data_IF_635049796182
#
_entry.id   IF_635049796182
#
_cell.length_a   1.000
_cell.length_b   1.000
_cell.length_c   1.000
_cell.angle_alpha   90.00
_cell.angle_beta   90.00
_cell.angle_gamma   90.00
#
_symmetry.space_group_name_H-M   'P 1'
#
loop_
_entity.id
_entity.type
_entity.pdbx_description
1 polymer ?
#
# COMPACT_ATOMS: atom_id res chain seq x y z
N UNK A 1 13.79 9.25 0.06
CA UNK A 1 13.89 9.86 -1.48
C UNK A 1 14.61 11.20 -1.10
N UNK A 2 16.19 11.19 -1.36
CA UNK A 2 16.86 12.36 -1.98
C UNK A 2 16.87 13.04 -3.20
N UNK A 3 16.25 14.15 -3.24
CA UNK A 3 16.15 14.76 -4.13
C UNK A 3 17.28 15.05 -5.15
N UNK A 4 18.37 14.88 -6.23
CA UNK A 4 19.67 15.12 -6.58
C UNK A 4 18.61 16.57 -7.52
N UNK A 5 19.74 17.59 -7.86
CA UNK A 5 19.49 18.42 -9.05
C UNK A 5 20.08 18.18 -10.08
N UNK A 6 19.32 18.20 -11.22
CA UNK A 6 19.56 17.78 -13.02
C UNK A 6 18.85 18.90 -13.66
N UNK A 7 19.00 18.43 -14.95
CA UNK A 7 18.34 19.27 -16.35
C UNK A 7 17.19 18.76 -16.54
N UNK A 8 16.87 17.15 -16.02
CA UNK A 8 15.60 16.85 -16.73
C UNK A 8 15.83 15.54 -15.54
N UNK A 9 13.89 15.53 -15.31
CA UNK A 9 13.82 14.65 -14.31
C UNK A 9 12.72 13.72 -15.08
N UNK A 10 12.96 12.74 -14.86
CA UNK A 10 11.49 11.54 -15.28
C UNK A 10 10.98 10.70 -14.10
N UNK A 11 9.33 10.93 -14.23
CA UNK A 11 8.92 10.87 -13.03
C UNK A 11 7.43 9.74 -13.42
N UNK A 12 6.77 8.94 -12.38
CA UNK A 12 5.80 8.27 -12.91
C UNK A 12 4.63 9.94 -12.29
N UNK A 13 3.09 9.15 -12.59
CA UNK A 13 2.10 9.70 -12.11
C UNK A 13 1.10 9.15 -11.60
N UNK A 14 0.89 8.14 -11.16
CA UNK A 14 -0.23 6.99 -10.41
C UNK A 14 -1.19 8.16 -9.63
N UNK A 15 -0.56 8.73 -8.62
CA UNK A 15 -1.95 9.63 -8.14
C UNK A 15 -0.83 10.31 -7.99
N UNK A 16 -1.08 11.41 -9.63
CA UNK A 16 -0.96 12.96 -9.72
C UNK A 16 -2.04 12.99 -10.18
N UNK A 17 -2.98 12.98 -9.04
CA UNK A 17 -4.47 13.71 -9.15
C UNK A 17 -4.39 14.94 -7.71
N UNK A 18 -5.43 15.53 -7.83
CA UNK A 18 -5.07 16.67 -6.43
C UNK A 18 -6.27 15.75 -5.59
N UNK A 19 -7.14 14.80 -6.00
CA UNK A 19 -8.03 14.01 -5.34
C UNK A 19 -6.91 13.17 -4.05
N UNK A 20 -5.78 12.81 -4.48
CA UNK A 20 -4.70 11.58 -3.43
C UNK A 20 -3.86 12.54 -2.81
N UNK A 21 -4.06 12.83 -1.98
CA UNK A 21 -3.10 13.20 -0.69
C UNK A 21 -3.11 12.53 -0.03
N UNK A 22 -2.22 12.28 1.07
CA UNK A 22 -1.89 10.62 1.58
C UNK A 22 -2.44 11.77 3.26
N UNK A 23 -2.62 11.21 4.34
CA UNK A 23 -2.72 11.61 5.85
C UNK A 23 -1.06 10.99 6.02
N UNK A 24 -1.10 11.50 7.37
CA UNK A 24 0.36 11.14 7.68
C UNK A 24 0.08 9.67 8.05
N UNK A 25 1.78 8.75 7.99
CA UNK A 25 1.79 7.54 8.50
C UNK A 25 1.28 6.95 9.29
N UNK A 26 1.28 7.88 10.74
CA UNK A 26 1.25 7.17 12.26
C UNK A 26 -0.10 6.86 12.14
N UNK A 27 -1.21 8.44 11.53
CA UNK A 27 -2.73 8.28 11.88
C UNK A 27 -3.06 6.97 10.86
N UNK A 28 -2.35 6.60 9.46
CA UNK A 28 -2.94 5.14 9.05
C UNK A 28 -2.61 4.21 9.94
N UNK A 29 -1.51 3.97 10.30
CA UNK A 29 -1.04 3.00 11.65
C UNK A 29 -1.86 2.64 13.12
N UNK A 30 -2.28 4.02 13.05
CA UNK A 30 -3.14 4.17 14.36
C UNK A 30 -5.04 3.57 13.94
N UNK A 31 -4.85 3.93 12.74
CA UNK A 31 -6.69 3.32 11.76
C UNK A 31 -6.37 1.69 11.97
N UNK A 32 -5.43 1.54 11.20
CA UNK A 32 -4.81 -0.44 11.52
C UNK A 32 -5.06 -0.75 12.56
N UNK A 33 -4.32 -0.07 14.11
CA UNK A 33 -4.47 -0.93 14.91
C UNK A 33 -5.43 -0.98 16.11
N UNK A 34 -6.57 0.38 15.78
CA UNK A 34 -8.01 0.23 16.18
C UNK A 34 -8.53 -0.64 15.42
N UNK A 35 -8.50 -0.71 14.37
CA UNK A 35 -9.58 -1.72 13.43
C UNK A 35 -9.05 -3.50 13.87
N UNK A 36 -7.89 -3.39 14.12
CA UNK A 36 -7.14 -4.66 14.32
C UNK A 36 -8.07 -5.25 16.03
N UNK A 37 -7.71 -3.67 17.36
CA UNK A 37 -8.41 -3.97 18.25
C UNK A 37 -9.76 -4.35 18.45
N UNK A 38 -10.56 -4.04 17.16
CA UNK A 38 -11.96 -3.58 17.68
C UNK A 38 -12.11 -5.43 17.49
N UNK A 39 -12.05 -5.70 16.17
CA UNK A 39 -12.07 -7.22 15.71
C UNK A 39 -11.87 -8.08 16.88
N UNK A 40 -10.13 -8.07 17.16
CA UNK A 40 -9.65 -9.09 18.73
C UNK A 40 -10.83 -8.92 19.86
N UNK A 41 -11.00 -8.04 20.15
CA UNK A 41 -12.12 -7.87 21.18
C UNK A 41 -13.47 -8.56 20.75
N UNK A 42 -13.88 -8.88 19.59
CA UNK A 42 -15.25 -9.47 18.94
C UNK A 42 -14.69 -10.91 18.90
N UNK A 43 -14.02 -11.29 19.03
CA UNK A 43 -13.33 -12.71 18.97
C UNK A 43 -12.93 -12.84 17.39
N UNK A 44 -12.74 -12.05 16.30
CA UNK A 44 -12.93 -12.08 14.80
C UNK A 44 -11.30 -11.90 14.63
N UNK A 45 -10.72 -12.48 13.41
CA UNK A 45 -9.86 -12.62 12.65
C UNK A 45 -9.34 -11.34 11.77
N UNK A 46 -8.57 -10.54 11.95
CA UNK A 46 -8.29 -9.05 10.84
C UNK A 46 -7.37 -9.63 9.00
N UNK A 47 -8.07 -9.53 9.03
CA UNK A 47 -7.24 -10.42 7.63
C UNK A 47 -7.11 -8.81 6.43
N UNK A 48 -5.54 -8.33 6.55
CA UNK A 48 -4.99 -6.87 5.88
C UNK A 48 -4.63 -7.63 4.69
N UNK A 49 -4.91 -6.97 3.43
CA UNK A 49 -4.48 -7.52 2.02
C UNK A 49 -3.80 -6.38 1.68
N UNK A 50 -2.36 -6.55 1.20
CA UNK A 50 -1.30 -5.25 1.08
C UNK A 50 -0.32 -6.47 0.05
N UNK A 51 0.50 -5.76 -0.93
CA UNK A 51 1.69 -5.92 -1.53
C UNK A 51 2.29 -6.68 -0.95
N UNK A 52 3.02 -7.90 -0.99
CA UNK A 52 3.97 -9.06 -0.17
C UNK A 52 5.21 -8.20 0.17
N UNK A 53 5.79 -7.91 -0.65
CA UNK A 53 7.12 -6.52 -1.08
C UNK A 53 6.76 -5.33 -0.39
N UNK A 54 7.30 -4.72 0.36
CA UNK A 54 7.78 -3.06 0.66
C UNK A 54 6.61 -2.81 1.49
N UNK A 55 5.61 -2.87 1.04
CA UNK A 55 3.98 -2.80 1.54
C UNK A 55 3.71 -3.65 2.98
N UNK A 56 3.76 -4.75 3.12
CA UNK A 56 4.04 -5.68 3.96
C UNK A 56 4.74 -5.58 4.97
N UNK A 57 5.99 -5.16 4.73
CA UNK A 57 6.92 -4.74 5.70
C UNK A 57 6.96 -3.47 6.58
N UNK A 58 6.36 -2.43 5.48
CA UNK A 58 6.11 -0.88 6.40
C UNK A 58 4.53 -0.92 7.02
N UNK A 59 3.78 -2.00 6.63
CA UNK A 59 2.73 -2.03 7.59
C UNK A 59 2.76 -2.34 8.98
N UNK A 60 4.19 -4.11 8.92
CA UNK A 60 4.49 -4.78 9.81
C UNK A 60 5.81 -3.74 10.91
N UNK A 61 6.22 -2.48 10.61
CA UNK A 61 6.66 -1.91 11.38
C UNK A 61 5.67 -0.46 11.87
N UNK A 62 4.58 -0.27 11.68
CA UNK A 62 3.51 0.67 12.14
C UNK A 62 2.46 -0.53 13.10
N UNK A 63 2.86 -1.92 13.06
CA UNK A 63 1.58 -2.43 14.03
C UNK A 63 2.23 -2.59 15.62
N UNK A 64 0.94 -2.77 16.24
CA UNK A 64 1.29 -2.56 18.06
C UNK A 64 1.26 -4.43 18.30
N UNK A 65 2.46 -4.98 18.34
CA UNK A 65 2.52 -6.17 18.79
C UNK A 65 1.80 -6.55 19.87
N UNK A 66 1.45 -5.70 20.94
CA UNK A 66 0.58 -6.15 22.26
C UNK A 66 -0.40 -6.40 22.34
N UNK A 67 -1.16 -6.10 20.77
CA UNK A 67 -2.62 -6.13 20.37
C UNK A 67 -2.98 -7.68 20.69
N UNK A 68 -2.12 -8.95 19.50
CA UNK A 68 -2.45 -9.97 19.80
C UNK A 68 -1.21 -10.25 18.61
N UNK A 69 -1.41 -11.81 18.56
CA UNK A 69 -0.61 -12.63 17.03
C UNK A 69 -0.51 -11.70 15.86
N UNK A 70 0.70 -11.53 15.18
CA UNK A 70 1.18 -10.99 14.00
C UNK A 70 1.39 -12.25 13.03
N UNK A 71 0.48 -12.49 12.13
CA UNK A 71 0.21 -13.61 11.18
C UNK A 71 0.79 -12.95 9.59
N UNK A 72 1.59 -13.94 8.89
CA UNK A 72 1.88 -14.03 7.70
C UNK A 72 1.39 -14.95 6.63
N UNK A 73 0.93 -14.20 5.33
CA UNK A 73 0.72 -15.47 4.27
C UNK A 73 2.29 -15.77 4.15
N UNK A 74 2.06 -17.30 3.54
CA UNK A 74 3.48 -17.82 3.48
C UNK A 74 4.21 -17.19 2.40
N UNK A 75 3.62 -16.00 1.22
CA UNK A 75 4.37 -14.94 0.22
C UNK A 75 5.43 -14.01 0.79
N UNK A 76 4.96 -13.48 2.27
CA UNK A 76 5.12 -12.32 3.11
C UNK A 76 6.34 -12.76 3.79
N UNK A 77 6.57 -13.52 4.22
CA UNK A 77 7.62 -14.46 5.38
C UNK A 77 9.17 -14.21 4.67
N UNK A 78 9.17 -14.75 3.93
CA UNK A 78 10.49 -14.87 2.96
C UNK A 78 10.94 -13.24 2.78
N UNK A 79 10.43 -12.79 2.85
CA UNK A 79 10.50 -10.83 2.46
C UNK A 79 10.83 -10.73 3.87
N UNK A 80 9.81 -10.68 4.80
CA UNK A 80 10.58 -10.06 6.33
C UNK A 80 11.61 -10.66 6.45
N UNK A 81 12.11 -11.81 6.49
CA UNK A 81 13.50 -12.21 6.76
C UNK A 81 14.61 -11.84 6.14
N UNK A 82 14.86 -11.17 5.03
CA UNK A 82 15.19 -10.13 3.93
C UNK A 82 15.96 -9.34 4.52
N UNK A 83 14.41 -8.41 5.07
CA UNK A 83 13.95 -6.86 5.78
C UNK A 83 15.05 -7.15 6.91
N UNK A 84 15.23 -8.25 8.09
CA UNK A 84 15.87 -8.34 9.01
C UNK A 84 16.99 -8.86 9.13
N UNK A 85 17.73 -9.75 8.12
CA UNK A 85 19.08 -9.79 7.83
C UNK A 85 19.26 -8.23 7.45
N UNK A 86 18.87 -7.60 6.68
CA UNK A 86 19.58 -5.94 6.01
C UNK A 86 19.04 -4.92 7.44
N UNK A 87 18.85 -5.48 8.72
CA UNK A 87 18.63 -4.60 10.23
C UNK A 87 17.63 -3.96 10.29
N UNK A 88 16.24 -4.06 9.20
CA UNK A 88 15.49 -3.63 9.48
C UNK A 88 14.26 -3.96 10.75
N UNK A 89 14.09 -3.56 12.12
CA UNK A 89 13.15 -3.69 13.26
C UNK A 89 12.35 -3.96 12.56
N UNK A 90 11.76 -5.56 12.52
CA UNK A 90 10.27 -5.94 12.29
C UNK A 90 9.96 -6.40 13.52
N UNK A 91 8.35 -6.28 13.94
CA UNK A 91 7.67 -6.72 14.72
C UNK A 91 7.60 -8.42 14.47
N UNK A 92 8.11 -9.24 15.40
CA UNK A 92 7.38 -10.70 15.63
C UNK A 92 6.32 -11.31 14.70
N UNK A 93 6.71 -12.27 13.81
CA UNK A 93 5.61 -12.56 13.05
C UNK A 93 5.16 -14.59 13.05
N UNK A 94 3.99 -14.95 12.68
CA UNK A 94 4.53 -15.99 12.74
C UNK A 94 3.82 -16.63 10.80
N UNK A 95 4.05 -17.64 10.52
CA UNK A 95 3.21 -18.11 9.23
C UNK A 95 1.88 -18.53 9.51
N UNK A 96 1.22 -18.40 8.58
CA UNK A 96 -0.40 -19.20 8.86
C UNK A 96 -0.04 -20.56 8.53
N UNK A 97 0.64 -21.16 8.33
CA UNK A 97 1.11 -22.70 8.21
C UNK A 97 1.82 -23.21 9.13
N UNK A 98 1.93 -22.90 10.28
CA UNK A 98 2.65 -22.82 11.81
C UNK A 98 1.70 -22.30 12.96
N UNK A 99 0.49 -21.82 12.58
CA UNK A 99 -0.77 -22.15 13.27
C UNK A 99 -1.18 -23.73 13.70
N UNK A 100 -1.28 -24.23 14.47
CA UNK A 100 -1.93 -25.24 14.62
C UNK A 100 -3.38 -24.98 15.40
N UNK A 101 -3.31 -24.43 16.12
CA UNK A 101 -5.03 -23.54 16.86
C UNK A 101 -5.19 -22.73 16.17
N UNK A 102 -6.36 -23.34 15.47
CA UNK A 102 -7.16 -22.00 14.96
C UNK A 102 -7.85 -20.85 15.64
N UNK A 103 -7.62 -20.67 16.80
CA UNK A 103 -8.25 -19.84 17.83
C UNK A 103 -7.69 -18.78 18.46
N UNK A 104 -6.37 -19.07 17.68
CA UNK A 104 -5.30 -17.67 17.31
C UNK A 104 -5.57 -16.97 16.32
N UNK A 105 -6.03 -17.01 15.41
CA UNK A 105 -7.10 -16.03 14.52
C UNK A 105 -7.90 -15.15 14.84
N UNK A 106 -8.59 -15.52 15.76
CA UNK A 106 -10.04 -14.94 16.74
C UNK A 106 -9.07 -13.51 16.83
N UNK A 107 -8.07 -13.47 17.56
CA UNK A 107 -7.32 -12.28 18.06
C UNK A 107 -6.16 -11.27 16.66
N UNK A 108 -5.69 -12.20 15.93
CA UNK A 108 -4.86 -11.76 15.22
C UNK A 108 -4.88 -11.18 14.14
N UNK A 109 -3.93 -9.98 13.78
CA UNK A 109 -4.11 -9.82 12.05
C UNK A 109 -3.22 -10.63 11.77
N UNK A 110 -3.50 -10.90 10.24
CA UNK A 110 -2.99 -11.79 8.99
C UNK A 110 -2.77 -10.96 8.07
N UNK A 111 -1.50 -10.44 7.34
CA UNK A 111 -0.80 -10.00 6.27
C UNK A 111 -0.89 -10.90 4.89
N UNK A 112 -1.71 -10.47 4.12
CA UNK A 112 -1.55 -11.34 2.74
C UNK A 112 -1.91 -10.76 1.68
N UNK A 113 -0.89 -11.48 0.60
CA UNK A 113 -1.27 -10.68 -0.94
C UNK A 113 -2.87 -10.91 -0.98
N UNK A 114 -3.29 -9.78 -2.27
CA UNK A 114 -4.48 -9.44 -3.20
C UNK A 114 -5.23 -10.86 -3.31
N UNK A 115 -4.39 -11.81 -4.31
CA UNK A 115 -4.52 -12.97 -4.74
C UNK A 115 -4.93 -13.70 -3.46
N UNK A 116 -4.34 -13.94 -2.72
CA UNK A 116 -5.31 -14.30 -1.14
C UNK A 116 -7.03 -14.30 -0.91
N UNK A 117 -7.62 -13.69 -1.09
CA UNK A 117 -8.25 -13.34 -0.94
C UNK A 117 -9.80 -13.54 -1.49
N UNK A 118 -9.56 -14.13 -2.64
CA UNK A 118 -10.24 -15.51 -3.75
C UNK A 118 -10.53 -16.42 -3.12
N UNK A 119 -9.30 -16.66 -2.83
CA UNK A 119 -8.82 -18.33 -2.64
C UNK A 119 -9.86 -19.07 -1.47
N UNK A 120 -9.63 -20.75 -1.26
CA UNK A 120 -10.11 -21.56 -0.42
C UNK A 120 -9.41 -21.46 0.71
N UNK A 121 -8.61 -20.32 0.94
CA UNK A 121 -6.73 -20.28 1.76
C UNK A 121 -7.77 -19.61 2.80
N UNK A 122 -9.00 -18.24 2.75
CA UNK A 122 -9.39 -17.33 4.04
C UNK A 122 -10.37 -18.99 4.96
N UNK A 123 -10.79 -19.40 4.13
CA UNK A 123 -11.90 -20.43 5.30
C UNK A 123 -11.16 -20.91 6.40
N UNK A 124 -9.90 -20.83 6.45
CA UNK A 124 -9.24 -21.08 7.86
C UNK A 124 -9.54 -19.84 8.94
N UNK A 125 -9.89 -18.65 8.53
CA UNK A 125 -10.14 -17.62 9.54
C UNK A 125 -11.09 -17.80 10.20
N UNK A 126 -12.14 -18.23 10.12
CA UNK A 126 -13.82 -18.62 10.76
C UNK A 126 -14.39 -16.95 10.47
N UNK A 127 -14.69 -16.66 11.49
CA UNK A 127 -15.39 -14.97 11.42
C UNK A 127 -14.00 -14.50 11.14
N UNK A 128 -14.07 -13.62 10.13
CA UNK A 128 -13.15 -12.46 9.90
C UNK A 128 -13.38 -11.12 9.49
N UNK A 129 -13.47 -10.15 9.76
CA UNK A 129 -12.90 -9.21 8.80
C UNK A 129 -11.80 -8.65 7.85
N UNK A 130 -11.98 -8.25 6.89
CA UNK A 130 -11.06 -8.00 5.67
C UNK A 130 -11.33 -6.42 5.92
N UNK A 131 -9.48 -5.85 5.16
CA UNK A 131 -9.28 -4.72 4.64
C UNK A 131 -8.49 -4.84 3.28
N UNK A 132 -8.14 -3.74 2.84
CA UNK A 132 -7.02 -3.53 1.69
C UNK A 132 -6.26 -2.35 2.42
N UNK A 133 -4.96 -2.20 1.97
CA UNK A 133 -3.94 -1.25 2.08
C UNK A 133 -3.53 -1.09 0.49
N UNK A 134 -4.03 0.18 -0.12
CA UNK A 134 -3.89 0.45 -1.34
C UNK A 134 -3.88 2.12 -1.30
N UNK A 135 -3.13 3.11 -1.97
CA UNK A 135 -3.44 4.40 -2.43
C UNK A 135 -4.96 4.29 -2.84
N UNK A 136 -5.14 3.22 -3.65
CA UNK A 136 -6.69 3.62 -4.11
C UNK A 136 -8.10 3.46 -3.60
N UNK A 137 -7.60 3.23 -1.76
CA UNK A 137 -8.28 3.20 -1.11
C UNK A 137 -9.14 4.89 -0.59
N UNK A 138 -8.63 5.59 -0.86
CA UNK A 138 -8.67 7.16 -1.00
C UNK A 138 -10.25 7.26 -1.99
N UNK A 139 -10.25 6.79 -2.64
CA UNK A 139 -11.62 6.97 -3.46
C UNK A 139 -12.39 5.58 -2.93
N UNK A 140 -14.06 6.32 -2.48
CA UNK A 140 -14.76 5.53 -1.78
C UNK A 140 -15.56 4.78 -3.26
N UNK A 141 -15.51 5.66 -4.62
CA UNK A 141 -15.56 4.32 -5.47
C UNK A 141 -14.83 2.95 -5.74
N UNK A 142 -13.60 2.80 -5.81
CA UNK A 142 -12.83 1.83 -5.47
C UNK A 142 -12.96 1.17 -4.27
N UNK A 143 -12.80 1.42 -3.27
CA UNK A 143 -13.23 1.02 -2.08
C UNK A 143 -14.50 -0.29 -2.17
N UNK A 144 -15.34 0.36 -2.69
CA UNK A 144 -16.94 -0.75 -3.07
C UNK A 144 -16.37 -1.70 -4.02
N UNK A 145 -16.06 -1.28 -5.10
CA UNK A 145 -15.71 -2.72 -5.74
C UNK A 145 -14.95 -3.47 -5.27
N UNK A 146 -14.05 -3.15 -4.34
CA UNK A 146 -13.17 -4.39 -4.19
C UNK A 146 -13.73 -5.29 -3.07
N UNK A 147 -14.82 -4.93 -2.58
CA UNK A 147 -16.08 -6.06 -1.70
C UNK A 147 -15.59 -6.04 -0.23
N UNK A 148 -14.03 -5.34 0.11
CA UNK A 148 -13.33 -5.25 1.60
C UNK A 148 -14.63 -4.36 2.78
N UNK A 149 -14.69 -5.38 4.01
CA UNK A 149 -14.84 -4.49 4.85
C UNK A 149 -14.11 -2.95 5.17
N UNK A 150 -13.02 -2.99 5.25
CA UNK A 150 -11.98 -1.62 5.18
C UNK A 150 -11.36 -1.29 3.74
N UNK A 151 -10.58 -0.20 3.49
CA UNK A 151 -9.45 0.30 2.99
C UNK A 151 -9.24 1.24 4.11
N UNK A 152 -7.90 1.18 3.51
CA UNK A 152 -6.57 1.93 4.32
C UNK A 152 -5.67 2.48 3.19
N UNK A 153 -6.02 3.60 2.93
CA UNK A 153 -4.95 4.62 2.18
C UNK A 153 -3.59 5.01 2.15
N UNK A 154 -3.13 3.77 2.10
CA UNK A 154 -1.35 3.74 1.88
C UNK A 154 -0.65 3.38 1.15
N UNK A 155 0.28 3.98 0.39
CA UNK A 155 0.76 3.83 -1.01
C UNK A 155 2.62 3.77 -1.05
N UNK A 156 2.95 3.04 -1.10
CA UNK A 156 4.63 3.21 -1.51
C UNK A 156 5.02 4.37 -2.89
N UNK A 157 3.52 4.56 -3.67
CA UNK A 157 4.43 5.75 -4.00
C UNK A 157 3.70 7.11 -3.46
N UNK A 158 4.46 8.43 -4.37
CA UNK A 158 3.73 9.42 -3.89
C UNK A 158 2.71 10.57 -4.13
N UNK A 159 1.75 10.76 -3.36
CA UNK A 159 0.53 11.44 -3.99
C UNK A 159 0.52 13.15 -4.65
N UNK A 160 -0.33 13.49 -5.11
CA UNK A 160 -0.33 15.04 -5.53
C UNK A 160 1.27 15.85 -4.95
N UNK A 161 0.45 15.97 -3.12
CA UNK A 161 1.69 16.84 -3.26
C UNK A 161 3.08 16.43 -3.08
N UNK A 162 3.61 15.29 -3.03
CA UNK A 162 4.48 14.36 -2.75
C UNK A 162 5.34 14.58 -4.17
N UNK A 163 5.12 13.74 -4.90
CA UNK A 163 5.25 14.62 -6.70
C UNK A 163 5.56 15.76 -7.10
N UNK A 164 4.81 16.72 -6.88
CA UNK A 164 5.35 18.24 -6.81
C UNK A 164 6.93 18.16 -6.28
N UNK A 165 6.68 17.77 -5.12
CA UNK A 165 7.65 18.59 -4.03
C UNK A 165 8.85 17.78 -4.99
N UNK A 166 9.01 16.26 -5.26
CA UNK A 166 9.94 15.92 -5.54
C UNK A 166 10.64 16.48 -6.79
N UNK A 167 9.38 16.97 -7.72
CA UNK A 167 9.95 17.70 -9.27
C UNK A 167 10.46 18.72 -8.73
N UNK A 168 9.79 19.66 -7.89
CA UNK A 168 10.43 21.01 -8.11
C UNK A 168 11.61 20.86 -7.02
N UNK A 169 12.33 20.36 -6.32
CA UNK A 169 13.25 19.81 -5.10
C UNK A 169 14.50 19.60 -6.30
N UNK A 170 14.25 18.85 -7.56
CA UNK A 170 14.90 18.55 -8.42
C UNK A 170 15.85 19.77 -8.85
N UNK A 171 14.99 20.91 -9.24
CA UNK A 171 15.28 22.55 -10.11
C UNK A 171 15.32 22.36 -11.74
N UNK A 172 14.97 20.67 -12.01
CA UNK A 172 14.66 20.73 -13.53
C UNK A 172 13.92 21.08 -14.24
N UNK A 173 14.48 21.94 -15.47
CA UNK A 173 13.67 22.64 -16.18
C UNK A 173 12.90 21.58 -17.45
N UNK A 174 13.58 20.56 -17.36
CA UNK A 174 12.29 19.47 -18.23
C UNK A 174 12.00 18.17 -17.80
N UNK A 175 10.55 17.75 -17.61
CA UNK A 175 9.83 16.69 -16.92
C UNK A 175 9.59 16.24 -17.84
N UNK A 176 9.99 14.98 -17.72
CA UNK A 176 8.97 13.95 -18.22
C UNK A 176 8.21 12.57 -17.62
N UNK A 177 6.97 12.85 -17.57
CA UNK A 177 5.80 11.89 -17.05
C UNK A 177 5.26 10.81 -17.36
N UNK A 178 5.17 9.93 -17.00
CA UNK A 178 5.18 8.32 -17.65
C UNK A 178 3.63 7.72 -16.40
N UNK A 179 3.21 6.84 -17.03
CA UNK A 179 2.24 5.95 -16.32
C UNK A 179 1.10 6.89 -15.19
N UNK A 180 0.16 6.12 -15.14
CA UNK A 180 -0.80 7.17 -14.46
C UNK A 180 -1.47 8.34 -15.05
N UNK A 181 -2.03 9.64 -14.44
CA UNK A 181 -2.35 10.72 -15.11
C UNK A 181 -1.60 11.49 -15.80
N UNK A 182 -1.07 10.67 -16.47
CA UNK A 182 0.30 11.83 -17.36
C UNK A 182 -0.09 13.07 -17.94
N UNK A 183 -1.47 13.03 -18.77
CA UNK A 183 -1.93 14.71 -19.25
C UNK A 183 -2.35 15.30 -18.23
N UNK A 184 -2.64 15.48 -17.35
CA UNK A 184 -2.97 15.91 -16.19
C UNK A 184 -1.91 16.53 -15.22
N UNK A 185 -0.46 15.89 -15.37
CA UNK A 185 0.51 16.29 -14.65
C UNK A 185 1.22 17.12 -15.41
N UNK A 186 1.08 16.58 -17.07
CA UNK A 186 2.17 17.66 -17.88
C UNK A 186 1.50 18.99 -17.91
N UNK A 187 0.25 18.81 -18.20
CA UNK A 187 -0.60 19.92 -18.31
C UNK A 187 -0.52 20.93 -17.27
N UNK A 188 -0.50 20.64 -15.98
CA UNK A 188 -0.01 21.61 -14.75
C UNK A 188 1.12 21.85 -14.65
N UNK A 189 2.18 20.93 -15.15
CA UNK A 189 3.92 21.74 -14.98
C UNK A 189 4.07 22.50 -15.95
N UNK A 190 3.15 22.22 -17.33
CA UNK A 190 3.14 23.19 -18.41
C UNK A 190 2.92 24.86 -17.74
N UNK A 191 1.53 25.09 -17.12
CA UNK A 191 0.94 25.71 -16.62
C UNK A 191 1.89 26.52 -15.66
N UNK A 192 3.12 25.85 -15.11
CA UNK A 192 4.05 26.62 -14.01
C UNK A 192 5.80 26.81 -14.80
N UNK A 193 5.36 26.64 -16.24
CA UNK A 193 6.38 27.56 -17.02
C UNK A 193 7.47 26.15 -17.28
N UNK A 194 7.48 24.88 -16.88
CA UNK A 194 8.13 23.47 -17.33
C UNK A 194 7.92 22.75 -17.94
N UNK A 195 9.16 22.70 -19.09
CA UNK A 195 8.79 22.02 -20.65
C UNK A 195 8.48 20.58 -20.31
N UNK A 196 7.42 20.05 -19.97
CA UNK A 196 6.75 18.80 -19.23
C UNK A 196 6.20 18.27 -20.49
N UNK A 197 6.32 16.84 -20.61
CA UNK A 197 6.43 15.89 -21.84
C UNK A 197 6.02 14.29 -21.29
N UNK A 198 4.73 14.04 -21.91
CA UNK A 198 4.59 12.54 -21.84
C UNK A 198 5.83 11.66 -22.53
N UNK A 199 6.29 10.36 -21.40
CA UNK A 199 7.51 9.53 -21.93
C UNK A 199 6.70 8.41 -22.20
N UNK A 200 6.78 7.62 -23.40
CA UNK A 200 6.01 6.72 -23.88
C UNK A 200 7.24 5.15 -23.36
N UNK A 201 6.58 4.27 -22.64
CA UNK A 201 7.65 3.15 -22.55
C UNK A 201 7.25 2.15 -23.51
N UNK A 202 8.13 1.31 -23.88
CA UNK A 202 7.90 -0.06 -24.56
C UNK A 202 7.30 -0.84 -23.97
N UNK A 203 6.65 -0.43 -22.47
CA UNK A 203 5.73 -1.36 -21.95
C UNK A 203 4.38 -0.69 -21.88
N UNK A 204 3.58 -0.82 -22.55
CA UNK A 204 1.74 -0.27 -22.51
C UNK A 204 1.79 0.28 -21.05
N UNK A 205 1.10 0.96 -21.16
CA UNK A 205 0.29 1.62 -20.23
C UNK A 205 -0.56 0.27 -19.30
N UNK A 206 -0.07 -0.01 -18.30
CA UNK A 206 -0.62 -1.30 -17.02
C UNK A 206 -1.85 -0.45 -17.28
N UNK A 207 -2.84 -1.04 -17.78
CA UNK A 207 -4.45 -0.88 -17.38
C UNK A 207 -4.89 -1.03 -16.20
N UNK A 208 -5.07 0.19 -15.56
CA UNK A 208 -5.61 0.16 -14.07
C UNK A 208 -6.05 -1.17 -13.85
N UNK A 209 -5.47 -2.00 -12.63
CA UNK A 209 -6.04 -3.09 -12.12
C UNK A 209 -7.03 -3.11 -11.69
N UNK A 210 -8.17 -2.10 -12.15
CA UNK A 210 -9.58 -2.14 -11.91
C UNK A 210 -10.23 -2.90 -12.81
N UNK A 211 -9.52 -3.71 -13.53
CA UNK A 211 -10.67 -4.62 -14.21
C UNK A 211 -10.32 -5.76 -14.03
N UNK A 212 -11.29 -6.71 -13.38
CA UNK A 212 -11.53 -7.98 -13.18
C UNK A 212 -12.55 -8.60 -12.50
N UNK A 213 -13.73 -8.83 -12.79
CA UNK A 213 -14.73 -9.30 -12.05
C UNK A 213 -14.94 -10.53 -10.94
#
# INVERSE_FOLDING_TARGET
FEPVRCHCFITESTFGLPIYRWQAEDEIFAEINQWWRENARNDRASVLFCYAFGKAQRILSGLDGDIGPIITHGAVEPLNALYREAGVELVATQTVSAIEDANIFKRSIVLAPPSAGASPWMKRFGDYSDAFASGWMQVRGTRRRRGVDRGFALSDHADWNGLQKAILATGAEKVFVTHGSVDVMVRWLGERGLDARSFKTEYGDEELEVSSP
#
